data_IF_267318272832
#
_entry.id   IF_267318272832
#
_cell.length_a   1.000
_cell.length_b   1.000
_cell.length_c   1.000
_cell.angle_alpha   90.00
_cell.angle_beta   90.00
_cell.angle_gamma   90.00
#
_symmetry.space_group_name_H-M   'P 1'
#
loop_
_entity.id
_entity.type
_entity.pdbx_description
1 polymer ?
#
# COMPACT_ATOMS: atom_id res chain seq x y z
N UNK A 1 9.74 -21.02 -27.27
CA UNK A 1 10.39 -19.81 -26.92
C UNK A 1 9.64 -19.65 -25.89
N UNK A 2 10.45 -19.56 -24.76
CA UNK A 2 9.51 -19.38 -22.98
C UNK A 2 9.52 -17.75 -23.30
N UNK A 3 7.91 -17.77 -23.45
CA UNK A 3 7.57 -15.94 -22.95
C UNK A 3 7.47 -15.44 -21.71
N UNK A 4 8.79 -15.05 -21.50
CA UNK A 4 9.24 -14.10 -20.57
C UNK A 4 8.43 -13.02 -20.05
N UNK A 5 7.41 -12.89 -20.62
CA UNK A 5 6.08 -11.47 -20.16
C UNK A 5 5.52 -12.43 -19.19
N UNK A 6 5.43 -13.24 -18.32
CA UNK A 6 4.80 -14.20 -17.67
C UNK A 6 5.40 -14.37 -16.31
N UNK A 7 6.17 -13.73 -15.97
CA UNK A 7 7.26 -14.30 -15.06
C UNK A 7 7.30 -13.03 -14.05
N UNK A 8 6.69 -13.38 -12.60
CA UNK A 8 6.63 -12.52 -11.34
C UNK A 8 8.25 -11.76 -11.82
N UNK A 9 8.64 -11.36 -11.69
CA UNK A 9 10.09 -10.15 -10.99
C UNK A 9 10.48 -10.51 -10.08
N UNK A 10 11.55 -10.66 -10.27
CA UNK A 10 12.14 -10.62 -8.33
C UNK A 10 12.12 -9.66 -7.44
N UNK A 11 12.24 -9.72 -6.30
CA UNK A 11 11.88 -9.22 -5.01
C UNK A 11 13.08 -8.68 -5.14
N UNK A 12 12.76 -7.29 -5.18
CA UNK A 12 14.63 -6.51 -4.87
C UNK A 12 14.25 -5.15 -4.13
N UNK A 13 14.71 -5.49 -2.68
CA UNK A 13 14.75 -4.72 -1.56
C UNK A 13 16.09 -3.30 -1.67
N UNK A 14 16.16 -2.41 -1.54
CA UNK A 14 17.29 -1.73 -1.81
C UNK A 14 17.51 -1.63 -0.20
N UNK A 15 18.87 -2.04 0.49
CA UNK A 15 19.51 -1.76 1.73
C UNK A 15 18.80 -0.22 2.10
N UNK A 16 18.33 0.56 1.56
CA UNK A 16 18.07 1.78 2.49
C UNK A 16 16.84 2.41 2.13
N UNK A 17 15.68 1.63 1.68
CA UNK A 17 14.45 0.81 1.63
C UNK A 17 13.88 1.83 2.77
N UNK A 18 12.59 2.40 3.08
CA UNK A 18 11.81 2.87 4.08
C UNK A 18 11.72 1.29 4.67
N UNK A 19 11.30 1.51 6.06
CA UNK A 19 10.62 0.03 6.52
C UNK A 19 9.34 -0.05 5.91
N UNK A 20 8.41 1.03 5.98
CA UNK A 20 6.89 0.78 5.03
C UNK A 20 6.84 0.43 3.84
N UNK A 21 7.90 0.98 2.93
CA UNK A 21 7.83 0.86 1.48
C UNK A 21 8.50 -0.46 1.29
N UNK A 22 9.64 -0.95 1.96
CA UNK A 22 10.37 -2.56 1.97
C UNK A 22 8.96 -3.17 2.37
N UNK A 23 7.99 -2.69 3.23
CA UNK A 23 6.56 -3.98 3.66
C UNK A 23 6.32 -4.22 2.22
N UNK A 24 5.60 -2.92 1.95
CA UNK A 24 4.49 -3.03 0.51
C UNK A 24 5.35 -3.65 -0.45
N UNK A 25 6.50 -3.46 -0.85
CA UNK A 25 7.23 -4.68 -1.95
C UNK A 25 7.13 -5.69 -1.79
N UNK A 26 7.06 -6.49 -0.13
CA UNK A 26 6.67 -8.16 0.25
C UNK A 26 5.58 -7.95 0.15
N UNK A 27 4.62 -7.49 0.51
CA UNK A 27 3.44 -7.81 0.34
C UNK A 27 3.06 -7.72 -0.94
N UNK A 28 3.05 -6.84 -1.91
CA UNK A 28 2.50 -6.76 -3.44
C UNK A 28 3.48 -7.61 -4.72
N UNK A 29 4.30 -8.02 -3.72
CA UNK A 29 4.90 -9.38 -4.96
C UNK A 29 4.40 -10.48 -4.26
N UNK A 30 4.00 -10.99 -3.03
CA UNK A 30 3.05 -12.12 -2.80
C UNK A 30 1.31 -11.98 -3.17
N UNK A 31 1.08 -10.62 -2.74
CA UNK A 31 -0.81 -10.50 -3.09
C UNK A 31 -0.96 -10.33 -4.22
N UNK A 32 0.00 -9.55 -4.85
CA UNK A 32 -0.71 -8.26 -6.04
C UNK A 32 0.28 -8.70 -7.02
N UNK A 33 0.59 -10.19 -7.78
CA UNK A 33 1.77 -10.18 -8.15
C UNK A 33 1.48 -9.28 -10.08
N UNK A 34 0.66 -9.04 -10.24
CA UNK A 34 0.09 -8.43 -11.24
C UNK A 34 0.93 -6.92 -11.45
N UNK A 35 0.00 -6.35 -10.45
CA UNK A 35 0.27 -4.75 -10.43
C UNK A 35 2.32 -4.98 -10.12
N UNK A 36 2.61 -5.61 -8.91
CA UNK A 36 4.11 -5.94 -8.93
C UNK A 36 4.66 -5.67 -10.47
N UNK A 37 4.26 -6.86 -11.00
CA UNK A 37 5.02 -6.58 -12.70
C UNK A 37 4.78 -5.41 -13.29
N UNK A 38 3.76 -4.85 -13.26
CA UNK A 38 3.09 -3.92 -14.19
C UNK A 38 3.91 -2.66 -13.65
N UNK A 39 3.99 -2.44 -12.40
CA UNK A 39 4.93 -1.15 -11.77
C UNK A 39 6.54 -1.60 -11.92
N UNK A 40 6.97 -2.86 -11.84
CA UNK A 40 8.20 -3.17 -12.22
C UNK A 40 9.13 -2.31 -13.56
N UNK A 41 7.84 -2.98 -14.59
CA UNK A 41 8.33 -3.19 -15.57
C UNK A 41 7.62 -1.47 -16.41
N UNK A 42 7.26 -0.32 -15.78
CA UNK A 42 7.38 0.85 -16.12
C UNK A 42 8.13 1.85 -15.24
N UNK A 43 9.09 0.87 -14.52
CA UNK A 43 9.83 1.66 -13.55
C UNK A 43 9.58 1.91 -12.67
N UNK A 44 8.35 2.12 -11.94
CA UNK A 44 8.03 2.85 -11.07
C UNK A 44 7.70 2.60 -9.55
N UNK A 45 8.18 1.00 -9.68
CA UNK A 45 7.57 -0.17 -8.60
C UNK A 45 8.21 0.38 -7.19
N UNK A 46 9.41 1.23 -7.33
CA UNK A 46 9.59 1.56 -6.03
C UNK A 46 9.20 3.38 -5.72
N UNK A 47 9.17 4.11 -6.58
CA UNK A 47 8.49 4.92 -6.46
C UNK A 47 7.25 4.85 -6.06
N UNK A 48 6.44 4.11 -6.48
CA UNK A 48 4.74 3.64 -5.89
C UNK A 48 5.29 3.27 -4.49
N UNK A 49 6.04 2.21 -3.87
CA UNK A 49 6.30 2.13 -2.33
C UNK A 49 6.68 2.77 -1.39
N UNK A 50 7.36 4.26 -2.24
CA UNK A 50 8.13 4.78 -0.99
C UNK A 50 6.54 5.93 -1.20
N UNK A 51 5.80 6.33 -1.84
CA UNK A 51 4.32 6.87 -2.09
C UNK A 51 3.25 6.95 -1.15
N UNK A 52 2.93 5.19 -1.44
CA UNK A 52 2.39 4.36 -0.21
C UNK A 52 2.97 4.57 1.25
N UNK A 53 4.41 4.47 2.01
CA UNK A 53 4.37 4.11 2.75
C UNK A 53 4.51 6.28 3.22
N UNK A 54 4.85 7.14 2.80
CA UNK A 54 4.61 8.25 2.48
C UNK A 54 3.12 8.46 2.86
N UNK A 55 2.32 7.98 1.86
CA UNK A 55 0.78 8.64 2.14
C UNK A 55 0.04 7.97 3.51
N UNK A 56 0.80 6.51 4.05
CA UNK A 56 0.98 6.33 5.14
C UNK A 56 1.07 7.29 6.34
N UNK A 57 1.66 7.32 6.21
CA UNK A 57 1.84 8.70 6.90
C UNK A 57 1.55 10.35 7.51
N UNK A 58 0.80 10.90 6.30
CA UNK A 58 0.24 11.51 6.14
C UNK A 58 -1.33 11.46 6.81
N UNK A 59 -1.75 10.13 5.95
CA UNK A 59 -3.42 10.21 7.08
C UNK A 59 -3.19 9.40 7.91
N UNK A 60 -2.38 8.95 8.73
CA UNK A 60 -1.95 8.45 9.77
C UNK A 60 -2.55 9.16 10.80
N UNK A 61 -1.71 10.65 10.61
CA UNK A 61 -2.28 11.86 11.50
C UNK A 61 -3.17 12.18 11.35
N UNK A 62 -3.96 12.25 10.09
CA UNK A 62 -5.14 13.24 10.29
C UNK A 62 -6.37 11.94 10.82
N UNK A 63 -6.38 10.63 10.81
CA UNK A 63 -7.46 9.82 11.58
C UNK A 63 -6.61 9.66 12.49
N UNK A 64 -5.84 9.60 13.57
CA UNK A 64 -5.88 9.63 14.72
C UNK A 64 -5.92 11.05 15.40
N UNK A 65 -5.71 12.10 14.52
CA UNK A 65 -6.78 13.00 15.35
C UNK A 65 -8.34 13.37 15.27
N UNK A 66 -8.74 12.70 14.14
CA UNK A 66 -10.11 12.63 14.03
C UNK A 66 -10.90 11.20 15.50
N UNK A 67 -9.95 10.46 15.86
CA UNK A 67 -10.37 9.28 16.97
C UNK A 67 -10.00 9.93 17.98
N UNK A 68 -9.26 10.84 18.02
CA UNK A 68 -9.03 11.59 19.53
C UNK A 68 -10.38 12.28 19.32
N UNK A 69 -10.70 13.38 18.87
CA UNK A 69 -11.64 14.02 18.43
C UNK A 69 -13.14 13.49 18.83
N UNK A 70 -13.37 11.96 18.80
CA UNK A 70 -13.84 10.94 18.71
C UNK A 70 -14.11 10.42 20.61
N UNK A 71 -12.99 10.86 21.26
CA UNK A 71 -13.00 10.38 22.44
C UNK A 71 -12.63 9.40 22.84
N UNK A 72 -11.22 8.64 21.60
CA UNK A 72 -10.70 7.84 21.70
C UNK A 72 -9.01 7.99 22.91
N UNK A 73 -9.07 7.00 23.16
CA UNK A 73 -7.55 7.22 24.15
C UNK A 73 -5.82 7.98 22.95
N UNK A 74 -5.37 8.62 23.59
CA UNK A 74 -4.35 9.02 22.18
C UNK A 74 -3.73 7.88 21.87
N UNK A 75 -3.11 6.93 22.82
CA UNK A 75 -2.37 5.67 22.50
C UNK A 75 -2.90 4.64 22.11
N UNK A 76 -4.22 4.39 22.26
CA UNK A 76 -5.39 3.44 21.29
C UNK A 76 -5.82 4.30 20.17
N UNK A 77 -6.08 5.39 19.85
CA UNK A 77 -5.95 5.93 18.79
C UNK A 77 -5.10 5.67 17.80
N UNK A 78 -3.87 6.40 17.95
CA UNK A 78 -2.81 6.05 17.29
C UNK A 78 -2.59 4.54 17.08
N UNK A 79 -2.60 3.60 17.65
CA UNK A 79 -2.57 1.96 16.67
C UNK A 79 -3.45 1.99 16.27
N UNK A 80 -4.77 1.98 16.30
CA UNK A 80 -5.72 1.84 15.24
C UNK A 80 -5.58 2.77 13.97
N UNK A 81 -5.35 4.29 14.13
CA UNK A 81 -5.32 4.80 13.04
C UNK A 81 -4.08 4.20 12.14
N UNK A 82 -2.71 3.73 12.63
CA UNK A 82 -1.89 3.28 11.94
C UNK A 82 -2.13 1.57 11.30
N UNK A 83 -2.92 1.08 11.72
CA UNK A 83 -3.83 -0.66 11.42
C UNK A 83 -4.44 -0.34 10.21
N UNK A 84 -5.37 1.15 10.20
CA UNK A 84 -6.26 1.63 9.40
C UNK A 84 -4.97 1.83 8.30
N UNK A 85 -4.16 2.90 8.43
CA UNK A 85 -3.50 3.37 7.11
C UNK A 85 -2.95 2.54 6.55
N UNK A 86 -2.30 1.29 7.17
CA UNK A 86 -1.40 -0.30 6.45
C UNK A 86 -2.56 -0.62 5.58
N UNK A 87 -3.49 -1.01 6.07
CA UNK A 87 -4.50 -1.86 5.23
C UNK A 87 -4.95 -1.15 4.07
N UNK A 88 -5.20 0.31 4.15
CA UNK A 88 -5.43 1.02 2.97
C UNK A 88 -3.94 1.05 1.85
N UNK A 89 -2.99 1.41 2.22
CA UNK A 89 -1.82 1.82 1.54
C UNK A 89 -1.05 0.31 1.16
N UNK A 90 -0.79 -0.19 2.28
CA UNK A 90 0.18 -1.22 2.19
C UNK A 90 0.38 -2.57 2.13
N UNK A 91 -0.72 -2.77 2.85
CA UNK A 91 -1.69 -4.32 2.93
C UNK A 91 -2.84 -4.47 2.07
N UNK A 92 -2.22 -4.10 0.85
CA UNK A 92 -3.38 -4.24 -0.36
C UNK A 92 -4.15 -5.43 0.01
N UNK A 93 -5.45 -6.10 -0.86
CA UNK A 93 -6.48 -7.05 -0.41
C UNK A 93 -5.88 -7.98 -1.48
N UNK A 94 -5.74 -9.07 -2.35
CA UNK A 94 -5.10 -10.12 -3.10
C UNK A 94 -6.10 -9.52 -4.37
N UNK A 95 -5.06 -9.71 -5.69
CA UNK A 95 -5.74 -9.46 -6.65
C UNK A 95 -7.22 -10.03 -7.23
N UNK A 96 -7.50 -11.27 -6.25
CA UNK A 96 -8.37 -12.29 -6.38
C UNK A 96 -9.51 -11.21 -5.94
N UNK A 97 -9.25 -10.82 -4.28
CA UNK A 97 -10.52 -10.46 -3.84
C UNK A 97 -11.03 -8.74 -4.14
N UNK A 98 -9.88 -8.35 -4.67
CA UNK A 98 -10.39 -6.90 -5.33
C UNK A 98 -9.18 -6.58 -6.76
N UNK A 99 -9.99 -7.21 -8.15
CA UNK A 99 -9.03 -7.00 -9.10
C UNK A 99 -8.18 -5.83 -9.28
N UNK A 100 -9.03 -4.59 -9.04
CA UNK A 100 -9.08 -2.83 -9.06
C UNK A 100 -8.55 -2.43 -8.23
N UNK A 101 -8.32 -1.58 -7.75
CA UNK A 101 -7.67 -0.70 -6.81
C UNK A 101 -7.94 1.02 -7.59
N UNK A 102 -8.47 1.28 -6.04
CA UNK A 102 -8.96 3.05 -6.40
C UNK A 102 -7.04 3.54 -6.75
N UNK A 103 -6.88 4.90 -7.30
CA UNK A 103 -5.80 5.55 -7.83
C UNK A 103 -6.16 6.47 -7.28
N UNK A 104 -5.20 7.92 -6.11
CA UNK A 104 -5.18 8.76 -6.24
C UNK A 104 -5.11 9.72 -7.69
N UNK A 105 -5.21 11.27 -7.30
CA UNK A 105 -4.61 11.97 -8.64
C UNK A 105 -2.98 12.23 -8.61
N UNK A 106 -2.39 11.76 -7.55
CA UNK A 106 -1.24 11.18 -7.39
C UNK A 106 -0.72 9.96 -7.80
N UNK A 107 -1.52 9.26 -8.37
CA UNK A 107 -1.42 7.72 -8.93
C UNK A 107 -1.09 6.83 -7.80
N UNK A 108 -1.24 7.21 -6.54
CA UNK A 108 -0.65 6.46 -5.66
C UNK A 108 -1.97 4.73 -5.32
N UNK A 109 -2.09 3.83 -5.59
CA UNK A 109 -2.80 2.61 -5.15
C UNK A 109 -3.55 2.55 -3.66
N UNK A 110 -4.62 2.63 -3.60
CA UNK A 110 -5.78 2.53 -2.37
C UNK A 110 -6.49 1.55 -2.33
N UNK A 111 -6.52 0.65 -1.34
CA UNK A 111 -7.66 0.07 -0.89
C UNK A 111 -9.08 0.98 0.20
N UNK A 112 -9.83 1.32 -0.25
CA UNK A 112 -10.86 1.99 -0.09
C UNK A 112 -12.11 0.68 -0.19
N UNK A 113 -12.62 -0.03 0.86
CA UNK A 113 -13.57 -0.47 0.69
C UNK A 113 -14.37 0.29 0.61
N UNK A 114 -15.22 0.39 -0.69
CA UNK A 114 -16.28 1.32 -0.76
C UNK A 114 -17.41 1.58 0.25
N UNK A 115 -17.75 2.61 0.64
CA UNK A 115 -18.71 3.24 1.18
C UNK A 115 -20.11 2.86 -0.02
N UNK A 116 -20.72 1.59 1.22
CA UNK A 116 -21.94 0.63 0.06
C UNK A 116 -22.58 1.39 1.07
N UNK A 117 -23.15 2.72 0.86
CA UNK A 117 -24.43 2.72 1.52
C UNK A 117 -24.47 4.48 1.73
#
# INVERSE_FOLDING_TARGET
MSNQQDQLPPLEIPKRMLPGAADALRHWHEHRPKMYTQLYQQGKLFDAAIAADEATFEDLNSIHNDLIKQGWDSSTAFVEARQIVRERYIHLPTEEDVPELATTESGIYIYQPEETG
#
